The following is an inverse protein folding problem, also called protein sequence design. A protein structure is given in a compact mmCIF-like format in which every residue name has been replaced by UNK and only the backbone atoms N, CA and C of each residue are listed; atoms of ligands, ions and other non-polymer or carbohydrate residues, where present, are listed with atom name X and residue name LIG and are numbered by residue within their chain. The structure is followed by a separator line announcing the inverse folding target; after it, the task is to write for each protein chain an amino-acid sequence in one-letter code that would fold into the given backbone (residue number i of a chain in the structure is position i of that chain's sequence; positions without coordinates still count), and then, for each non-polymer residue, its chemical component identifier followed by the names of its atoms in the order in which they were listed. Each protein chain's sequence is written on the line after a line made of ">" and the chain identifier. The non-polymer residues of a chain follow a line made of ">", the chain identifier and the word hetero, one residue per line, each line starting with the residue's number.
data_IF_441763471834
#
_entry.id   IF_441763471834
#
_cell.length_a   1.000
_cell.length_b   1.000
_cell.length_c   1.000
_cell.angle_alpha   90.00
_cell.angle_beta   90.00
_cell.angle_gamma   90.00
#
_symmetry.space_group_name_H-M   'P 1'
#
loop_
_entity.id
_entity.type
_entity.pdbx_description
1 polymer ?
#
# COMPACT_ATOMS: atom_id res chain seq x y z
N UNK A 1 -15.58 47.62 2.06
CA UNK A 1 -15.46 46.55 1.20
C UNK A 1 -13.70 46.70 1.58
N UNK A 2 -13.87 45.28 1.97
CA UNK A 2 -12.48 44.41 1.99
C UNK A 2 -12.39 43.91 1.06
N UNK A 3 -11.24 44.36 -0.26
CA UNK A 3 -10.67 43.74 -1.09
C UNK A 3 -9.33 42.78 -0.57
N UNK A 4 -9.15 41.36 -0.92
CA UNK A 4 -7.85 40.65 -1.03
C UNK A 4 -6.90 41.00 -1.56
N UNK A 5 -5.87 41.16 -1.13
CA UNK A 5 -4.61 41.03 -1.83
C UNK A 5 -4.31 39.87 -2.69
N UNK A 6 -3.33 39.94 -3.87
CA UNK A 6 -3.23 39.05 -5.15
C UNK A 6 -2.57 37.88 -3.75
N UNK A 7 -1.51 38.19 -2.83
CA UNK A 7 -0.78 37.21 -2.12
C UNK A 7 -1.81 36.70 -1.31
N UNK A 8 -3.05 37.43 -0.77
CA UNK A 8 -3.95 36.55 -0.19
C UNK A 8 -4.75 35.43 -0.51
N UNK A 9 -5.00 35.63 -2.13
CA UNK A 9 -5.79 34.69 -2.52
C UNK A 9 -4.92 33.66 -3.01
N UNK A 10 -3.46 34.18 -3.51
CA UNK A 10 -2.81 33.08 -4.10
C UNK A 10 -2.48 32.00 -2.37
N UNK A 11 -2.47 32.78 -1.15
CA UNK A 11 -2.31 31.53 -0.49
C UNK A 11 -3.31 31.06 -0.06
N UNK A 12 -4.32 31.50 -0.11
CA UNK A 12 -5.82 30.63 0.12
C UNK A 12 -6.26 29.32 -0.56
N UNK A 13 -5.79 29.90 -2.15
CA UNK A 13 -5.49 28.74 -3.05
C UNK A 13 -4.63 27.48 -3.06
N UNK A 14 -3.65 28.40 -2.75
CA UNK A 14 -2.16 27.35 -2.21
C UNK A 14 -2.51 26.63 -0.63
N UNK A 15 -3.34 26.78 0.27
CA UNK A 15 -3.77 26.26 1.30
C UNK A 15 -4.81 25.14 0.93
N UNK A 16 -5.64 25.25 -0.62
CA UNK A 16 -6.55 23.90 -1.04
C UNK A 16 -5.99 22.84 -2.23
N UNK A 17 -4.61 23.64 -2.29
CA UNK A 17 -3.57 22.80 -3.32
C UNK A 17 -2.26 22.24 -2.25
N UNK A 18 -2.89 20.96 -1.57
CA UNK A 18 -2.02 20.21 -0.61
C UNK A 18 -1.77 18.95 -1.59
N UNK A 19 -0.58 18.03 -1.54
CA UNK A 19 -0.65 16.67 -1.78
C UNK A 19 -1.36 15.56 -0.91
N UNK A 20 -2.06 15.12 -1.43
CA UNK A 20 -2.84 13.58 -0.41
C UNK A 20 -2.58 12.51 -0.91
N UNK A 21 -1.85 12.06 -0.49
CA UNK A 21 -0.79 10.37 -0.58
C UNK A 21 -1.91 9.69 0.30
N UNK A 22 -2.66 8.48 -0.31
CA UNK A 22 -3.30 7.08 0.00
C UNK A 22 -2.23 5.56 -0.19
N UNK A 23 -2.29 4.94 0.69
CA UNK A 23 -1.77 4.13 0.55
C UNK A 23 -2.76 2.80 0.23
N UNK A 24 -2.76 1.93 -0.86
CA UNK A 24 -3.49 1.23 -1.14
C UNK A 24 -3.28 -0.75 -1.07
N UNK A 25 -3.22 -1.36 -0.53
CA UNK A 25 -3.04 -2.77 -0.18
C UNK A 25 -3.72 -3.92 -0.72
N UNK A 26 -3.19 -4.45 -1.41
CA UNK A 26 -4.38 -5.57 -2.52
C UNK A 26 -3.45 -6.90 -1.82
N UNK A 27 -4.35 -7.86 -1.76
CA UNK A 27 -3.86 -9.39 -1.70
C UNK A 27 -3.96 -9.77 -2.94
N UNK A 28 -3.26 -10.56 -3.01
CA UNK A 28 -3.25 -10.48 -5.05
C UNK A 28 -2.97 -12.64 -5.26
N UNK A 29 -2.86 -13.24 -3.92
CA UNK A 29 -2.78 -14.31 -4.13
C UNK A 29 -2.84 -14.91 -2.59
N UNK A 30 -3.32 -15.71 -2.67
CA UNK A 30 -3.21 -17.18 -1.17
C UNK A 30 -3.25 -18.50 -1.39
N UNK A 31 -2.45 -19.13 -0.92
CA UNK A 31 -1.77 -20.27 -0.94
C UNK A 31 -1.97 -21.08 0.83
N UNK A 32 -2.48 -21.71 1.30
CA UNK A 32 -2.54 -22.28 2.38
C UNK A 32 -1.57 -24.22 1.75
N UNK A 33 -0.72 -24.29 2.41
CA UNK A 33 -0.52 -25.49 2.95
C UNK A 33 -0.13 -25.64 4.39
N UNK A 34 -0.07 -27.10 4.61
CA UNK A 34 0.31 -27.80 5.85
C UNK A 34 -0.85 -26.39 7.37
N UNK A 35 -1.50 -26.55 6.71
CA UNK A 35 -2.34 -24.96 7.68
C UNK A 35 -1.20 -23.55 7.35
N UNK A 36 -0.66 -23.28 6.63
CA UNK A 36 0.48 -22.04 6.85
C UNK A 36 -0.18 -21.34 5.78
N UNK A 37 -0.62 -20.13 6.34
CA UNK A 37 -1.01 -19.04 5.10
C UNK A 37 -0.26 -18.25 4.56
N UNK A 38 0.15 -18.53 3.53
CA UNK A 38 0.82 -16.95 2.59
C UNK A 38 0.26 -16.36 1.73
N UNK A 39 0.78 -15.17 1.49
CA UNK A 39 -0.36 -14.53 0.44
C UNK A 39 0.87 -13.29 0.02
N UNK A 40 0.47 -12.82 -0.76
CA UNK A 40 1.14 -11.61 -1.93
C UNK A 40 0.44 -10.39 -1.54
N UNK A 41 0.92 -9.58 -1.37
CA UNK A 41 1.13 -8.11 -0.55
C UNK A 41 0.76 -6.99 -1.53
N UNK A 42 0.68 -6.51 -2.63
CA UNK A 42 0.85 -5.31 -3.52
C UNK A 42 0.51 -3.96 -2.63
N UNK A 43 1.59 -3.33 -2.42
CA UNK A 43 0.94 -2.15 -1.91
C UNK A 43 1.82 -0.83 -2.40
N UNK A 44 1.10 -0.06 -2.84
CA UNK A 44 0.78 0.70 -4.10
C UNK A 44 0.44 2.13 -3.20
N UNK A 45 0.64 3.57 -4.04
CA UNK A 45 0.50 5.09 -3.66
C UNK A 45 -0.04 5.41 -4.20
N UNK A 46 -1.13 6.57 -4.23
CA UNK A 46 -1.91 7.12 -5.16
C UNK A 46 -1.81 8.79 -4.36
N UNK A 47 -1.78 9.94 -5.33
CA UNK A 47 -1.76 11.17 -4.89
C UNK A 47 -3.11 11.79 -5.57
N UNK A 48 -4.11 12.04 -4.73
CA UNK A 48 -5.23 12.45 -5.20
C UNK A 48 -5.74 13.53 -4.63
N UNK A 49 -4.54 14.28 -4.04
CA UNK A 49 -4.32 16.15 -3.84
C UNK A 49 -4.63 16.60 -4.91
N UNK A 50 -4.56 17.89 -4.83
CA UNK A 50 -4.39 19.20 -5.68
C UNK A 50 -2.72 19.51 -5.65
N UNK A 51 -1.65 19.09 -5.23
CA UNK A 51 -0.49 19.55 -5.70
C UNK A 51 1.24 17.95 -5.70
N UNK A 52 1.48 18.40 -6.64
CA UNK A 52 2.31 17.47 -6.56
C UNK A 52 3.18 16.81 -5.14
N UNK A 53 3.07 15.65 -5.11
CA UNK A 53 3.72 15.06 -3.34
C UNK A 53 5.70 14.88 -4.43
N UNK A 54 6.46 15.57 -3.05
CA UNK A 54 7.91 15.17 -3.51
C UNK A 54 8.59 14.57 -2.36
N UNK A 55 9.20 14.05 -2.04
CA UNK A 55 10.25 13.38 -1.38
C UNK A 55 9.51 12.37 -0.39
N UNK A 56 8.62 11.51 -0.93
CA UNK A 56 7.78 10.70 -0.24
C UNK A 56 8.10 9.76 0.37
N UNK A 57 8.25 9.27 1.20
CA UNK A 57 8.54 8.13 2.23
C UNK A 57 7.30 7.32 2.76
N UNK A 58 7.96 5.47 2.55
CA UNK A 58 6.95 4.91 2.85
C UNK A 58 7.97 3.85 3.99
N UNK A 59 7.37 3.80 5.16
CA UNK A 59 7.85 2.78 6.05
C UNK A 59 6.76 1.73 7.06
N UNK A 60 7.32 0.39 6.74
CA UNK A 60 6.42 -0.53 7.28
C UNK A 60 6.80 -1.18 7.86
N UNK A 61 6.28 -2.15 9.31
CA UNK A 61 6.80 -2.89 10.03
C UNK A 61 5.47 -4.30 9.82
N UNK A 62 5.64 -5.71 9.92
CA UNK A 62 4.80 -6.35 10.12
C UNK A 62 4.61 -7.29 11.14
N UNK A 63 3.52 -7.19 11.73
CA UNK A 63 3.55 -8.21 13.09
C UNK A 63 2.81 -9.16 12.80
N UNK A 64 3.16 -10.68 13.60
CA UNK A 64 2.59 -11.52 13.23
C UNK A 64 2.42 -12.30 11.68
N UNK A 65 3.83 -12.14 11.10
CA UNK A 65 4.02 -12.41 9.87
C UNK A 65 5.82 -12.57 9.60
N UNK A 66 6.46 -13.24 8.81
CA UNK A 66 7.86 -13.14 8.06
C UNK A 66 7.64 -12.65 6.46
N UNK A 67 8.35 -12.03 6.04
CA UNK A 67 8.77 -11.44 4.74
C UNK A 67 9.40 -12.57 4.22
N UNK A 68 8.80 -13.44 2.88
CA UNK A 68 9.52 -14.33 2.21
C UNK A 68 10.28 -14.00 1.40
N UNK A 69 9.39 -13.02 0.88
CA UNK A 69 10.25 -12.58 -0.32
C UNK A 69 10.08 -11.07 -0.75
N UNK A 70 10.41 -10.31 -1.88
CA UNK A 70 10.57 -8.85 -2.25
C UNK A 70 9.99 -9.70 -3.71
N UNK A 71 8.70 -9.55 -4.00
CA UNK A 71 8.90 -9.87 -5.45
C UNK A 71 8.59 -8.76 -6.55
N UNK A 72 8.82 -7.53 -6.43
CA UNK A 72 8.62 -6.37 -7.23
C UNK A 72 9.04 -4.79 -6.48
N UNK A 73 9.46 -4.42 -6.41
CA UNK A 73 9.71 -2.47 -5.69
C UNK A 73 11.14 -2.69 -5.49
N UNK A 74 11.04 -1.65 -5.40
CA UNK A 74 12.68 -1.00 -4.94
C UNK A 74 12.49 -0.51 -3.40
N UNK A 75 12.65 -1.52 -2.53
CA UNK A 75 12.25 -1.76 -1.22
C UNK A 75 13.59 -1.90 -0.31
N UNK A 76 14.16 -1.01 0.88
CA UNK A 76 14.74 -1.63 1.85
C UNK A 76 14.37 -2.67 2.54
N UNK A 77 14.75 -3.67 3.06
CA UNK A 77 14.44 -4.78 3.92
C UNK A 77 15.24 -4.25 5.43
N UNK A 78 14.17 -4.60 6.59
CA UNK A 78 15.08 -4.60 8.03
C UNK A 78 13.86 -5.06 9.14
N UNK A 79 14.55 -4.93 10.43
CA UNK A 79 14.17 -5.62 11.51
C UNK A 79 13.59 -4.02 12.28
N UNK A 80 12.80 -3.80 12.54
CA UNK A 80 11.97 -2.86 13.43
C UNK A 80 12.79 -2.83 14.71
N UNK A 81 12.52 -2.05 15.59
CA UNK A 81 13.47 -1.96 17.51
C UNK A 81 12.43 -2.56 17.84
N UNK A 82 11.67 -3.76 17.37
CA UNK A 82 10.79 -4.67 18.07
C UNK A 82 11.48 -5.68 17.48
N UNK A 83 11.87 -6.21 16.53
CA UNK A 83 12.70 -7.33 15.86
C UNK A 83 11.46 -7.49 14.62
N UNK A 84 10.49 -6.96 14.51
CA UNK A 84 9.41 -6.93 13.20
C UNK A 84 9.83 -7.00 11.71
N UNK A 85 9.81 -7.73 10.92
CA UNK A 85 9.73 -7.33 9.37
C UNK A 85 9.80 -6.37 9.37
N UNK A 86 10.54 -5.39 8.52
CA UNK A 86 9.98 -3.65 7.89
C UNK A 86 10.93 -3.76 6.95
N UNK A 87 10.00 -2.74 6.09
CA UNK A 87 10.76 -2.18 4.48
C UNK A 87 10.19 -0.78 4.54
N UNK A 88 11.28 -0.53 3.61
CA UNK A 88 11.30 1.05 3.59
C UNK A 88 11.42 1.49 2.18
N UNK A 89 10.68 2.20 1.47
CA UNK A 89 11.02 2.85 0.39
C UNK A 89 11.07 4.38 0.35
N UNK A 90 11.89 4.98 -0.31
CA UNK A 90 12.59 6.29 -0.81
C UNK A 90 11.85 6.70 -1.96
N UNK A 91 11.20 7.36 -2.40
CA UNK A 91 11.00 7.79 -3.67
C UNK A 91 11.33 9.51 -3.85
N UNK A 92 13.14 9.90 -3.35
CA UNK A 92 13.43 11.21 -3.55
C UNK A 92 13.45 11.07 -5.00
N UNK A 93 14.38 10.69 -5.52
CA UNK A 93 14.30 11.14 -6.87
C UNK A 93 13.42 11.46 -7.69
N UNK A 94 12.06 11.42 -7.63
CA UNK A 94 10.97 11.53 -8.60
C UNK A 94 9.76 11.99 -7.90
N UNK A 95 8.80 12.50 -8.50
CA UNK A 95 7.86 13.24 -7.68
C UNK A 95 6.43 12.41 -8.34
N UNK A 96 4.94 12.74 -7.36
CA UNK A 96 4.02 11.79 -7.25
C UNK A 96 3.24 12.73 -7.98
N UNK A 97 2.53 12.64 -9.06
CA UNK A 97 1.94 13.56 -9.57
C UNK A 97 0.28 13.78 -9.40
N UNK A 98 -0.84 14.82 -9.23
CA UNK A 98 -1.47 14.06 -8.43
C UNK A 98 -2.96 13.88 -9.36
N UNK A 99 -2.27 12.90 -9.92
CA UNK A 99 -3.83 12.13 -11.35
C UNK A 99 -4.07 11.02 -10.20
N UNK A 100 -4.36 10.97 -9.22
CA UNK A 100 -4.77 9.39 -9.02
C UNK A 100 -4.12 8.24 -9.51
N UNK A 101 -3.30 8.23 -10.30
CA UNK A 101 -2.21 6.98 -11.05
C UNK A 101 -1.81 6.63 -10.09
N UNK A 102 -2.03 5.18 -10.22
CA UNK A 102 -1.14 4.16 -8.63
C UNK A 102 0.61 4.00 -9.06
N UNK A 103 1.40 4.65 -7.98
CA UNK A 103 2.66 3.71 -8.02
C UNK A 103 3.24 2.57 -7.34
N UNK A 104 3.80 1.65 -7.56
CA UNK A 104 3.87 0.40 -6.82
C UNK A 104 4.80 0.94 -5.98
N UNK A 105 4.74 0.24 -4.85
CA UNK A 105 5.80 0.78 -3.61
C UNK A 105 6.57 -1.08 -3.26
N UNK A 106 5.63 -2.21 -3.68
CA UNK A 106 6.38 -2.98 -3.30
C UNK A 106 5.14 -4.05 -3.43
N UNK A 107 6.03 -5.53 -3.88
CA UNK A 107 4.80 -6.70 -4.07
C UNK A 107 5.91 -7.41 -3.20
N UNK A 108 4.76 -7.80 -2.00
CA UNK A 108 6.05 -8.89 -0.98
C UNK A 108 4.92 -10.36 -0.99
N UNK A 109 5.72 -11.32 -1.17
CA UNK A 109 4.87 -12.40 -0.27
C UNK A 109 5.39 -12.83 1.44
N UNK A 110 4.12 -12.85 2.21
CA UNK A 110 3.99 -12.79 3.80
C UNK A 110 3.04 -14.30 3.80
N UNK A 111 4.31 -14.51 5.06
CA UNK A 111 3.70 -16.00 5.66
C UNK A 111 3.02 -15.78 6.95
N UNK A 112 1.65 -15.93 7.56
CA UNK A 112 1.60 -16.11 8.83
C UNK A 112 2.42 -16.47 9.76
N UNK A 113 2.60 -16.39 11.22
CA UNK A 113 3.51 -16.94 11.80
C UNK A 113 2.52 -17.53 12.87
N UNK A 114 0.82 -17.29 13.00
CA UNK A 114 -0.04 -17.93 13.92
C UNK A 114 -1.37 -17.30 12.91
N UNK A 115 -2.09 -18.73 12.89
CA UNK A 115 -3.63 -18.28 12.66
C UNK A 115 -4.59 -17.75 13.48
N UNK A 116 -4.14 -17.70 14.68
CA UNK A 116 -4.85 -17.19 15.63
C UNK A 116 -5.23 -15.63 16.03
N UNK A 117 -4.38 -15.06 15.18
CA UNK A 117 -4.11 -13.43 15.04
C UNK A 117 -3.96 -13.18 13.69
N UNK A 118 -4.47 -12.13 13.41
CA UNK A 118 -4.05 -11.57 11.95
C UNK A 118 -2.59 -10.95 11.64
N UNK A 119 -2.00 -10.61 11.11
CA UNK A 119 -0.81 -9.80 10.32
C UNK A 119 -1.05 -8.36 10.11
N UNK A 120 -0.85 -7.68 11.26
CA UNK A 120 -0.78 -6.57 11.58
C UNK A 120 0.06 -5.92 10.47
N UNK A 121 0.26 -4.68 9.47
CA UNK A 121 0.57 -3.91 8.85
C UNK A 121 0.81 -2.43 9.54
N UNK A 122 1.47 -2.04 10.29
CA UNK A 122 1.93 -0.70 10.38
C UNK A 122 2.60 -0.24 9.62
N UNK A 123 1.88 1.30 9.23
CA UNK A 123 2.97 2.12 8.53
C UNK A 123 3.23 3.47 8.39
N UNK A 124 4.08 4.27 8.26
CA UNK A 124 4.04 5.51 8.09
C UNK A 124 4.03 6.18 6.57
N UNK A 125 3.32 7.04 6.35
CA UNK A 125 3.73 7.86 4.96
C UNK A 125 3.32 9.02 4.71
N UNK A 126 4.65 9.66 4.07
CA UNK A 126 4.88 11.23 3.90
C UNK A 126 5.51 11.53 3.05
N UNK A 127 5.29 12.58 3.05
CA UNK A 127 5.91 13.90 1.46
C UNK A 127 6.37 15.11 2.18
N UNK A 128 6.93 15.72 1.17
CA UNK A 128 6.99 17.40 1.63
C UNK A 128 5.39 18.11 1.72
N UNK A 129 5.51 18.80 2.32
CA UNK A 129 4.24 19.93 2.24
C UNK A 129 2.96 19.18 2.62
N UNK A 130 2.63 17.73 3.25
CA UNK A 130 2.05 16.93 4.00
C UNK A 130 2.66 16.83 5.41
N UNK A 131 0.76 16.52 6.05
CA UNK A 131 0.91 16.13 7.45
C UNK A 131 1.39 14.41 7.37
N UNK A 132 2.43 13.58 8.25
CA UNK A 132 2.96 12.04 8.25
C UNK A 132 1.18 11.37 8.44
N UNK A 133 1.00 10.67 7.80
CA UNK A 133 -0.12 9.22 8.05
C UNK A 133 0.65 8.11 8.57
N UNK A 134 -0.13 7.96 9.88
CA UNK A 134 0.40 6.84 10.57
C UNK A 134 -1.06 5.86 10.69
N UNK A 135 -1.02 5.10 9.93
CA UNK A 135 -2.14 4.06 9.94
C UNK A 135 -1.62 2.10 10.33
N UNK A 136 -2.66 1.58 10.21
CA UNK A 136 -2.45 -0.12 9.70
C UNK A 136 -3.52 -0.45 9.21
N UNK A 137 -3.12 -1.81 8.61
CA UNK A 137 -3.88 -2.72 8.23
C UNK A 137 -3.57 -4.03 8.73
N UNK A 138 -4.94 -4.83 9.02
CA UNK A 138 -5.02 -6.55 9.09
C UNK A 138 -5.76 -7.25 8.33
N UNK A 139 -5.03 -8.67 8.41
CA UNK A 139 -5.12 -9.33 7.56
C UNK A 139 -5.18 -10.80 8.20
N UNK A 140 -6.34 -11.14 8.60
CA UNK A 140 -6.46 -12.27 9.39
C UNK A 140 -6.32 -13.55 8.75
N UNK A 141 -6.94 -14.54 8.73
CA UNK A 141 -7.60 -15.89 8.29
C UNK A 141 -8.85 -15.53 7.30
N UNK A 142 -9.68 -14.88 8.09
CA UNK A 142 -11.07 -14.96 7.27
C UNK A 142 -10.82 -14.10 5.85
N UNK A 143 -10.24 -12.89 6.06
CA UNK A 143 -9.80 -11.96 5.36
C UNK A 143 -9.14 -12.51 4.09
N UNK A 144 -7.91 -13.55 4.30
CA UNK A 144 -7.27 -14.19 3.65
C UNK A 144 -8.61 -15.26 2.85
N UNK A 145 -9.44 -15.97 3.49
CA UNK A 145 -10.01 -17.00 3.02
C UNK A 145 -10.98 -16.01 1.86
N UNK A 146 -11.55 -14.91 2.46
CA UNK A 146 -12.43 -14.18 1.41
C UNK A 146 -11.20 -14.00 0.28
N UNK A 147 -10.41 -13.29 0.14
CA UNK A 147 -9.69 -13.48 -1.06
C UNK A 147 -9.55 -13.85 -1.76
N UNK A 148 -8.82 -15.41 -1.23
CA UNK A 148 -8.58 -16.51 -1.38
C UNK A 148 -9.76 -17.08 -2.83
N UNK A 149 -11.08 -17.35 -2.34
CA UNK A 149 -12.41 -17.45 -2.71
C UNK A 149 -12.65 -16.60 -3.95
N UNK A 150 -12.51 -15.04 -3.53
CA UNK A 150 -12.65 -13.71 -4.60
C UNK A 150 -11.18 -13.93 -6.13
N UNK A 151 -10.46 -14.46 -6.02
CA UNK A 151 -9.31 -14.55 -6.89
C UNK A 151 -9.68 -15.73 -7.77
N UNK A 152 -9.98 -17.23 -7.21
CA UNK A 152 -10.62 -18.45 -7.24
C UNK A 152 -11.90 -18.29 -8.42
N UNK A 153 -12.40 -17.25 -8.09
CA UNK A 153 -13.42 -17.22 -8.59
C UNK A 153 -13.15 -16.07 -10.07
N UNK A 154 -12.49 -15.51 -10.03
CA UNK A 154 -11.93 -14.37 -11.40
C UNK A 154 -11.04 -15.39 -12.36
N UNK A 155 -10.59 -16.10 -11.59
CA UNK A 155 -9.14 -17.14 -12.35
C UNK A 155 -10.43 -18.14 -13.26
N UNK A 156 -11.81 -18.83 -12.62
CA UNK A 156 -12.62 -19.69 -13.23
C UNK A 156 -13.27 -18.89 -14.12
N UNK A 157 -13.84 -17.55 -14.20
CA UNK A 157 -14.07 -17.01 -14.94
C UNK A 157 -13.39 -16.45 -16.28
N UNK A 158 -12.18 -15.76 -16.15
CA UNK A 158 -11.42 -15.88 -17.32
C UNK A 158 -10.94 -17.10 -18.07
N UNK A 159 -11.09 -18.46 -17.45
CA UNK A 159 -10.61 -19.83 -17.79
C UNK A 159 -11.71 -20.20 -19.10
N UNK A 160 -13.12 -20.36 -18.33
CA UNK A 160 -14.48 -20.17 -19.25
C UNK A 160 -14.44 -19.03 -20.71
N UNK A 161 -14.20 -18.14 -20.48
CA UNK A 161 -13.88 -17.20 -21.65
C UNK A 161 -13.17 -17.97 -22.55
N UNK A 162 -11.89 -18.24 -22.14
CA UNK A 162 -11.04 -18.70 -23.09
C UNK A 162 -11.52 -19.86 -23.69
N UNK A 163 -12.15 -20.75 -23.01
CA UNK A 163 -12.35 -22.25 -23.25
C UNK A 163 -13.48 -22.10 -24.06
N UNK A 164 -14.66 -20.65 -24.61
CA UNK A 164 -15.56 -20.74 -25.41
C UNK A 164 -15.21 -19.64 -26.47
N UNK A 165 -14.17 -20.03 -27.12
CA UNK A 165 -13.76 -19.40 -28.38
C UNK A 165 -13.73 -20.37 -29.59
N UNK A 166 -14.49 -21.20 -29.51
CA UNK A 166 -14.71 -22.71 -30.35
C UNK A 166 -16.51 -22.17 -31.08
#
# INVERSE_FOLDING_TARGET
>A
KYAMSHYEIMGLLGRGKKPSLALISEVTAVKVEDSAYRFSLRLSVANDGGATARYAQFIASFANAEIESIDKGNVLRSDDTRGMPSIQWDYADRVLHPTGQRTLIAELTLRLLSNDEPCILDYTLVAEDMELITNSYSFGVALLEEAKGRIEKRMAVVLTQEGGGE
#
